data_IF_059857674786
#
_entry.id   IF_059857674786
#
_cell.length_a   1.000
_cell.length_b   1.000
_cell.length_c   1.000
_cell.angle_alpha   90.00
_cell.angle_beta   90.00
_cell.angle_gamma   90.00
#
_symmetry.space_group_name_H-M   'P 1'
#
loop_
_entity.id
_entity.type
_entity.pdbx_description
1 polymer ?
#
# COMPACT_ATOMS: atom_id res chain seq x y z
N UNK A 1 -30.78 -36.70 -49.15
CA UNK A 1 -31.03 -35.33 -49.37
C UNK A 1 -29.11 -34.81 -48.34
N UNK A 2 -29.04 -33.55 -49.72
CA UNK A 2 -27.63 -32.87 -49.47
C UNK A 2 -27.62 -31.92 -48.45
N UNK A 3 -26.30 -31.39 -48.42
CA UNK A 3 -25.44 -30.32 -47.36
C UNK A 3 -25.16 -31.00 -46.41
N UNK A 4 -23.67 -30.98 -46.03
CA UNK A 4 -22.38 -29.82 -45.99
C UNK A 4 -22.93 -28.79 -44.78
N UNK A 5 -22.22 -28.52 -44.01
CA UNK A 5 -21.05 -27.42 -44.05
C UNK A 5 -20.06 -27.01 -42.68
N UNK A 6 -18.81 -27.32 -42.73
CA UNK A 6 -18.19 -26.99 -41.05
C UNK A 6 -18.14 -25.34 -41.14
N UNK A 7 -18.10 -25.00 -39.71
CA UNK A 7 -17.19 -23.49 -39.21
C UNK A 7 -16.18 -23.61 -38.23
N UNK A 8 -14.99 -24.01 -38.73
CA UNK A 8 -13.78 -23.38 -38.12
C UNK A 8 -14.78 -22.30 -37.17
N UNK A 9 -14.52 -22.88 -36.37
CA UNK A 9 -14.40 -21.24 -34.86
C UNK A 9 -13.18 -20.60 -34.68
N UNK A 10 -13.58 -19.42 -35.82
CA UNK A 10 -12.36 -17.88 -35.74
C UNK A 10 -11.99 -18.03 -34.21
N UNK A 11 -10.70 -17.94 -34.41
CA UNK A 11 -9.88 -16.96 -33.55
C UNK A 11 -10.48 -15.25 -33.45
N UNK A 12 -11.35 -15.54 -32.71
CA UNK A 12 -11.42 -13.70 -32.47
C UNK A 12 -10.25 -12.95 -31.09
N UNK A 13 -8.86 -13.18 -32.00
CA UNK A 13 -8.40 -11.92 -31.86
C UNK A 13 -8.77 -10.49 -31.90
N UNK A 14 -8.89 -10.10 -30.33
CA UNK A 14 -9.09 -9.20 -30.11
C UNK A 14 -8.03 -8.72 -29.35
N UNK A 15 -7.38 -7.96 -30.15
CA UNK A 15 -6.69 -6.82 -29.47
C UNK A 15 -7.36 -5.75 -28.92
N UNK A 16 -6.99 -5.61 -27.56
CA UNK A 16 -7.99 -4.99 -26.41
C UNK A 16 -6.72 -4.65 -25.84
N UNK A 17 -5.86 -3.12 -26.42
CA UNK A 17 -5.51 -2.28 -25.33
C UNK A 17 -4.73 -2.74 -24.23
N UNK A 18 -3.41 -2.44 -24.50
CA UNK A 18 -2.25 -2.64 -23.29
C UNK A 18 -2.46 -1.43 -22.40
N UNK A 19 -3.72 -1.43 -21.75
CA UNK A 19 -4.28 -0.46 -20.79
C UNK A 19 -3.35 -0.45 -19.74
N UNK A 20 -2.55 0.46 -19.15
CA UNK A 20 -0.93 0.55 -18.20
C UNK A 20 -2.13 0.65 -16.51
N UNK A 21 -3.36 0.16 -16.44
CA UNK A 21 -3.61 -0.09 -15.39
C UNK A 21 -2.96 -0.84 -14.74
N UNK A 22 -2.06 -0.54 -13.69
CA UNK A 22 -1.37 -0.89 -12.82
C UNK A 22 -2.50 -1.81 -11.79
N UNK A 23 -2.77 -3.31 -12.12
CA UNK A 23 -3.24 -3.89 -11.30
C UNK A 23 -2.86 -3.91 -9.97
N UNK A 24 -3.47 -3.58 -9.04
CA UNK A 24 -3.46 -4.18 -7.85
C UNK A 24 -2.82 -5.01 -7.55
N UNK A 25 -1.81 -5.31 -6.64
CA UNK A 25 -1.16 -6.53 -6.57
C UNK A 25 -1.82 -7.06 -5.40
N UNK A 26 -2.42 -8.61 -6.00
CA UNK A 26 -3.44 -9.44 -5.16
C UNK A 26 -3.17 -9.70 -3.86
N UNK A 27 -4.62 -9.16 -3.22
CA UNK A 27 -4.61 -9.04 -1.64
C UNK A 27 -3.77 -7.91 -0.70
N UNK A 28 -3.80 -6.86 -1.25
CA UNK A 28 -2.76 -5.75 -0.05
C UNK A 28 -4.56 -5.42 0.88
N UNK A 29 -4.17 -5.87 2.01
CA UNK A 29 -4.88 -4.66 2.77
C UNK A 29 -4.27 -3.47 3.52
N UNK A 30 -4.99 -2.03 3.37
CA UNK A 30 -4.94 -1.36 3.88
C UNK A 30 -5.50 -1.11 5.32
N UNK A 31 -4.88 -0.65 6.45
CA UNK A 31 -5.07 -0.40 7.94
C UNK A 31 -5.12 1.36 7.94
N UNK A 32 -6.18 1.97 8.45
CA UNK A 32 -6.06 2.99 8.69
C UNK A 32 -6.03 3.64 10.15
N UNK A 33 -5.39 4.09 10.28
CA UNK A 33 -4.78 4.80 11.91
C UNK A 33 -6.35 5.81 12.26
N UNK A 34 -6.54 5.52 13.90
CA UNK A 34 -8.13 6.53 14.23
C UNK A 34 -7.58 7.54 13.93
N UNK A 35 -6.83 8.57 13.47
CA UNK A 35 -6.52 10.05 13.01
C UNK A 35 -7.64 10.11 11.83
N UNK A 36 -7.22 9.43 10.85
CA UNK A 36 -7.90 9.26 10.02
C UNK A 36 -9.73 8.74 9.80
N UNK A 37 -10.21 8.98 11.19
CA UNK A 37 -11.68 8.74 11.49
C UNK A 37 -12.06 7.15 11.19
N UNK A 38 -12.90 6.84 12.13
CA UNK A 38 -13.88 5.47 11.35
C UNK A 38 -14.28 5.33 10.33
N UNK A 39 -14.78 5.93 9.71
CA UNK A 39 -16.24 5.35 8.46
C UNK A 39 -15.12 6.35 7.26
N UNK A 40 -15.11 7.78 7.56
CA UNK A 40 -15.28 8.90 6.31
C UNK A 40 -13.95 8.96 5.35
N UNK A 41 -12.68 8.05 5.76
CA UNK A 41 -11.53 7.67 5.33
C UNK A 41 -11.87 6.65 4.55
N UNK A 42 -12.36 5.43 5.21
CA UNK A 42 -12.13 4.08 4.68
C UNK A 42 -13.69 3.94 3.34
N UNK A 43 -14.50 4.47 3.92
CA UNK A 43 -15.63 4.46 2.85
C UNK A 43 -15.33 4.80 1.56
N UNK A 44 -14.46 5.54 0.68
CA UNK A 44 -14.50 5.51 -0.30
C UNK A 44 -12.70 5.23 -0.93
N UNK A 45 -12.67 4.25 -0.55
CA UNK A 45 -11.41 2.70 -0.53
C UNK A 45 -11.90 1.97 -0.25
N UNK A 46 -13.27 1.31 0.18
CA UNK A 46 -13.83 0.66 0.03
C UNK A 46 -14.71 0.48 -1.48
N UNK A 47 -15.36 1.44 -1.71
CA UNK A 47 -16.30 2.10 -2.72
C UNK A 47 -15.26 1.53 -3.97
N UNK A 48 -14.07 1.74 -3.74
CA UNK A 48 -12.95 1.49 -5.01
C UNK A 48 -12.24 0.10 -4.93
N UNK A 49 -13.40 -0.74 -4.46
CA UNK A 49 -13.15 -2.16 -4.06
C UNK A 49 -11.70 -2.54 -3.64
N UNK A 50 -11.49 -2.10 -2.50
CA UNK A 50 -10.35 -2.24 -1.64
C UNK A 50 -10.60 -3.01 -0.47
N UNK A 51 -9.67 -3.50 -0.12
CA UNK A 51 -9.43 -4.03 1.54
C UNK A 51 -8.68 -2.86 2.15
N UNK A 52 -9.61 -2.22 3.91
CA UNK A 52 -9.36 -1.67 4.65
C UNK A 52 -9.86 -1.97 5.79
N UNK A 53 -9.32 -2.04 6.58
CA UNK A 53 -9.21 -2.07 8.04
C UNK A 53 -9.26 -1.22 8.72
N UNK A 54 -9.73 -0.91 9.85
CA UNK A 54 -9.91 0.70 10.80
C UNK A 54 -9.29 0.42 12.08
N UNK A 55 -8.29 1.41 12.55
CA UNK A 55 -7.91 0.75 14.38
C UNK A 55 -8.44 0.41 15.48
N UNK A 56 -9.89 0.98 15.77
CA UNK A 56 -11.34 0.82 16.27
C UNK A 56 -11.77 0.03 15.83
N UNK A 57 -11.63 -1.16 14.98
CA UNK A 57 -11.82 -2.43 14.93
C UNK A 57 -10.86 -3.37 15.68
N UNK A 58 -9.91 -3.36 16.00
CA UNK A 58 -8.48 -4.22 16.19
C UNK A 58 -7.97 -3.99 17.21
N UNK A 59 -8.03 -2.51 17.87
CA UNK A 59 -6.80 -2.70 19.12
C UNK A 59 -7.93 -1.11 20.25
N UNK A 60 -7.59 -0.89 21.37
CA UNK A 60 -7.93 -0.09 22.13
C UNK A 60 -7.35 1.49 21.92
N UNK A 61 -8.65 1.99 21.92
CA UNK A 61 -8.28 3.44 21.86
C UNK A 61 -6.82 3.95 22.25
N UNK A 62 -6.40 4.11 23.22
CA UNK A 62 -4.92 3.61 23.86
C UNK A 62 -3.95 3.29 23.67
N UNK A 63 -3.84 2.18 22.77
CA UNK A 63 -2.86 1.46 22.64
C UNK A 63 -1.67 2.33 21.82
N UNK A 64 -0.77 1.87 22.31
CA UNK A 64 0.89 2.66 21.93
C UNK A 64 1.02 2.23 20.47
N UNK A 65 1.30 3.20 19.84
CA UNK A 65 1.94 3.10 18.67
C UNK A 65 2.80 2.03 17.71
N UNK A 66 3.71 1.24 18.69
CA UNK A 66 4.69 0.49 18.60
C UNK A 66 3.74 -1.25 18.56
N UNK A 67 2.69 -1.06 19.89
CA UNK A 67 2.35 -2.10 19.62
C UNK A 67 1.18 -2.17 18.07
N UNK A 68 0.17 -1.69 17.82
CA UNK A 68 -0.56 -1.95 16.55
C UNK A 68 0.26 -1.99 15.52
N UNK A 69 1.25 -1.35 15.03
CA UNK A 69 2.35 -1.01 13.89
C UNK A 69 2.78 -2.65 14.12
N UNK A 70 3.15 -2.57 14.86
CA UNK A 70 4.36 -4.12 14.69
C UNK A 70 2.72 -5.32 14.03
N UNK A 71 1.91 -5.24 14.73
CA UNK A 71 1.25 -6.16 14.01
C UNK A 71 0.26 -5.96 13.55
N UNK A 72 -0.04 -4.70 12.33
CA UNK A 72 -0.11 -4.64 11.10
C UNK A 72 1.20 -4.89 10.02
N UNK A 73 2.56 -4.96 10.88
CA UNK A 73 3.65 -4.87 10.14
C UNK A 73 4.15 -6.45 9.65
N UNK A 74 3.42 -7.34 10.88
CA UNK A 74 3.44 -8.92 10.95
C UNK A 74 2.50 -9.71 10.43
N UNK A 75 1.46 -8.76 10.28
CA UNK A 75 0.32 -9.27 9.24
C UNK A 75 0.26 -9.04 7.86
N UNK A 76 1.42 -8.13 7.26
CA UNK A 76 1.44 -7.76 5.93
C UNK A 76 0.66 -6.58 5.56
N UNK A 77 0.20 -5.95 6.34
CA UNK A 77 -0.98 -4.88 5.57
C UNK A 77 -0.20 -3.89 5.75
N UNK A 78 -0.84 -2.45 4.78
CA UNK A 78 0.28 -1.65 4.40
C UNK A 78 -0.83 -0.35 5.46
N UNK A 79 -0.22 0.55 6.22
CA UNK A 79 -0.37 1.65 7.15
C UNK A 79 -0.94 2.53 6.58
N UNK A 80 -1.87 3.43 6.78
CA UNK A 80 -2.00 4.96 6.72
C UNK A 80 -2.27 5.77 7.78
N UNK A 81 -1.49 7.20 7.98
CA UNK A 81 -1.73 8.14 9.02
C UNK A 81 -1.66 9.33 8.50
N UNK A 82 -2.58 10.01 9.25
CA UNK A 82 -2.25 11.58 8.48
C UNK A 82 -0.80 11.95 9.67
N UNK A 83 -0.28 12.97 8.75
CA UNK A 83 0.97 13.63 9.89
C UNK A 83 0.59 14.54 10.35
N UNK A 84 1.06 13.92 12.04
CA UNK A 84 1.94 14.67 12.88
C UNK A 84 2.72 14.69 13.91
N UNK A 85 2.29 13.11 14.15
CA UNK A 85 3.53 12.28 15.29
C UNK A 85 3.93 11.36 14.51
N UNK A 86 4.01 10.64 13.68
CA UNK A 86 4.66 9.75 13.24
C UNK A 86 6.34 10.45 12.70
N UNK A 87 6.18 11.72 12.60
CA UNK A 87 7.46 12.64 11.61
C UNK A 87 8.67 12.57 12.29
N UNK A 88 8.74 12.86 13.55
CA UNK A 88 9.39 13.62 14.51
C UNK A 88 9.86 12.62 15.67
N UNK A 89 9.78 11.36 15.85
CA UNK A 89 10.89 10.51 16.95
C UNK A 89 11.51 9.39 16.03
N UNK A 90 12.92 9.76 15.33
CA UNK A 90 13.86 8.97 15.04
C UNK A 90 13.68 7.43 15.66
N UNK A 91 13.56 7.10 17.14
CA UNK A 91 12.75 6.16 17.76
C UNK A 91 11.47 5.37 17.26
N UNK A 92 10.36 6.13 16.58
CA UNK A 92 9.25 5.61 16.05
C UNK A 92 9.54 5.49 14.87
N UNK A 93 10.89 6.09 14.10
CA UNK A 93 10.47 5.29 12.80
C UNK A 93 11.60 4.24 13.08
N UNK A 94 12.92 4.09 14.25
CA UNK A 94 13.24 2.86 13.88
C UNK A 94 12.49 1.96 14.36
N UNK A 95 11.34 1.90 14.89
CA UNK A 95 10.50 0.85 15.38
C UNK A 95 9.51 0.10 13.97
N UNK A 96 9.12 1.70 13.68
CA UNK A 96 8.34 0.80 12.29
C UNK A 96 9.31 0.44 11.44
N UNK A 97 10.55 0.64 11.67
CA UNK A 97 11.36 -0.14 10.09
C UNK A 97 11.77 -2.13 10.40
N UNK A 98 11.40 -1.77 12.10
CA UNK A 98 12.02 -3.39 12.73
C UNK A 98 10.77 -3.77 12.44
N UNK A 99 9.81 -3.74 13.01
CA UNK A 99 8.26 -4.20 12.63
C UNK A 99 7.97 -4.76 11.02
N UNK A 100 9.18 -4.37 10.00
CA UNK A 100 8.38 -4.55 8.84
C UNK A 100 7.74 -3.62 8.16
N UNK A 101 6.99 -2.88 8.87
CA UNK A 101 5.89 -2.11 8.34
C UNK A 101 6.32 -1.66 7.02
N UNK A 102 5.12 -1.52 6.36
CA UNK A 102 4.73 -0.34 5.24
C UNK A 102 3.45 0.47 5.15
N UNK A 103 4.42 1.78 5.53
CA UNK A 103 3.48 2.78 6.29
C UNK A 103 3.36 4.46 4.98
N UNK A 104 2.47 4.51 4.85
CA UNK A 104 2.12 5.94 3.97
C UNK A 104 1.62 7.04 4.43
N UNK A 105 2.08 7.85 5.14
CA UNK A 105 1.26 9.30 6.09
C UNK A 105 1.17 10.23 4.73
N UNK A 106 0.08 10.26 5.10
CA UNK A 106 -1.05 11.47 4.24
C UNK A 106 -0.91 12.85 4.78
N UNK A 107 -0.39 13.45 3.69
CA UNK A 107 -0.02 15.13 4.44
C UNK A 107 -1.17 15.81 3.38
N UNK A 108 -1.53 16.71 4.50
CA UNK A 108 -2.45 17.80 4.19
C UNK A 108 -3.02 18.32 5.48
N UNK A 109 -2.27 20.01 6.02
CA UNK A 109 -3.53 20.06 7.00
C UNK A 109 -4.88 20.84 6.95
N UNK A 110 -5.76 20.90 7.69
CA UNK A 110 -7.22 20.71 7.95
C UNK A 110 -7.96 20.24 6.59
N UNK A 111 -7.47 19.10 6.36
CA UNK A 111 -8.15 18.33 5.10
C UNK A 111 -9.05 17.39 5.90
N UNK A 112 -10.52 17.52 5.40
CA UNK A 112 -11.32 16.54 5.89
C UNK A 112 -11.17 14.94 5.90
N UNK A 113 -11.66 13.98 6.79
CA UNK A 113 -10.91 12.94 6.64
C UNK A 113 -11.67 12.01 5.02
N UNK A 114 -12.94 12.62 4.32
CA UNK A 114 -13.41 11.77 3.50
C UNK A 114 -12.65 12.18 2.08
N UNK A 115 -12.10 13.56 2.57
CA UNK A 115 -11.36 14.39 1.26
C UNK A 115 -9.70 13.58 1.14
N UNK A 116 -10.21 13.28 1.95
CA UNK A 116 -8.06 12.71 2.52
C UNK A 116 -8.52 11.05 1.82
N UNK A 117 -9.45 10.42 1.82
CA UNK A 117 -9.80 9.13 1.15
C UNK A 117 -9.86 9.22 -0.22
N UNK A 118 -10.42 10.44 -0.65
CA UNK A 118 -10.58 10.53 -2.20
C UNK A 118 -9.01 10.89 -3.08
N UNK A 119 -8.68 11.54 -2.14
CA UNK A 119 -7.04 11.72 -2.67
C UNK A 119 -6.42 10.96 -2.55
N UNK A 120 -6.47 9.96 -1.59
CA UNK A 120 -5.58 8.66 -1.66
C UNK A 120 -6.14 7.38 -2.82
N UNK A 121 -7.32 6.84 -3.00
CA UNK A 121 -7.81 6.66 -4.44
C UNK A 121 -7.59 7.31 -5.28
N UNK A 122 -7.26 8.61 -6.07
CA UNK A 122 -6.47 8.77 -6.79
C UNK A 122 -4.88 8.84 -6.77
N UNK A 123 -4.57 8.76 -6.10
CA UNK A 123 -2.96 8.22 -5.53
C UNK A 123 -2.66 6.52 -5.79
N UNK A 124 -3.70 5.84 -5.96
CA UNK A 124 -3.36 4.50 -6.16
C UNK A 124 -2.72 4.09 -7.33
N UNK A 125 -2.93 4.63 -8.56
CA UNK A 125 -1.59 3.94 -9.70
C UNK A 125 -0.37 4.17 -8.89
N UNK A 126 -0.19 5.00 -8.32
CA UNK A 126 1.47 5.74 -7.56
C UNK A 126 1.75 4.72 -6.80
N UNK A 127 0.55 4.47 -5.60
CA UNK A 127 0.83 3.67 -4.32
C UNK A 127 1.16 2.45 -5.23
N UNK A 128 0.81 1.44 -6.29
CA UNK A 128 0.88 0.46 -6.45
C UNK A 128 2.12 0.03 -7.31
N UNK A 129 2.43 1.32 -7.77
CA UNK A 129 4.15 1.36 -8.72
C UNK A 129 4.83 1.70 -7.11
N UNK A 130 4.54 2.25 -6.32
CA UNK A 130 5.92 2.53 -4.89
C UNK A 130 5.77 1.07 -4.33
N UNK A 131 4.74 0.14 -4.17
CA UNK A 131 4.30 -1.31 -3.49
C UNK A 131 5.43 -1.81 -3.63
N UNK A 132 5.37 -2.05 -5.43
CA UNK A 132 5.89 -3.03 -6.06
C UNK A 132 7.55 -2.84 -6.45
N UNK A 133 8.14 -1.39 -6.32
CA UNK A 133 9.18 -1.23 -6.42
C UNK A 133 9.68 -1.13 -4.82
N UNK A 134 9.38 -0.76 -3.71
CA UNK A 134 9.98 -0.69 -2.77
C UNK A 134 8.81 -1.67 -1.66
N UNK A 135 10.23 -3.10 -1.62
CA UNK A 135 9.63 -4.03 -0.61
C UNK A 135 9.84 -3.36 1.05
N UNK A 136 9.25 -3.69 1.77
CA UNK A 136 9.06 -3.55 3.34
C UNK A 136 10.64 -3.71 4.04
N UNK A 137 10.75 -2.97 4.75
CA UNK A 137 10.17 -1.64 5.81
C UNK A 137 10.24 -0.25 4.91
N UNK A 138 9.55 0.02 4.84
CA UNK A 138 9.59 1.71 4.19
C UNK A 138 8.51 3.13 5.00
N UNK A 139 8.52 4.03 5.11
CA UNK A 139 7.70 5.12 5.48
C UNK A 139 8.02 5.77 3.91
N UNK A 140 6.71 6.30 3.76
CA UNK A 140 6.40 7.13 2.56
C UNK A 140 5.68 8.29 2.97
N UNK A 141 5.32 9.28 2.01
CA UNK A 141 4.38 10.33 2.10
C UNK A 141 3.36 10.26 1.00
N UNK A 142 2.06 10.59 1.30
CA UNK A 142 1.19 11.25 0.11
C UNK A 142 1.00 12.58 0.14
N UNK A 143 1.18 13.54 -0.72
CA UNK A 143 0.76 14.49 -0.84
C UNK A 143 -0.40 14.98 -1.60
N UNK A 144 -1.57 15.92 -1.05
CA UNK A 144 -2.04 16.36 -1.55
C UNK A 144 -2.61 16.02 -3.05
N UNK A 145 -1.52 16.34 -3.96
CA UNK A 145 -1.52 15.87 -5.23
C UNK A 145 -1.63 14.40 -5.84
N UNK A 146 -1.42 13.48 -4.86
CA UNK A 146 -1.05 12.32 -4.96
C UNK A 146 0.22 11.68 -5.13
N UNK A 147 1.40 13.05 -4.80
CA UNK A 147 2.28 12.25 -5.45
C UNK A 147 2.79 11.62 -3.99
N UNK A 148 3.53 10.41 -4.38
CA UNK A 148 4.10 9.54 -3.88
C UNK A 148 5.52 9.38 -3.31
N UNK A 149 6.16 10.21 -2.38
CA UNK A 149 7.58 9.94 -1.94
C UNK A 149 8.32 9.29 -0.73
N UNK A 150 9.49 9.05 -1.09
CA UNK A 150 9.99 7.74 0.10
C UNK A 150 10.34 8.83 1.41
N UNK A 151 10.15 8.69 2.68
CA UNK A 151 10.80 9.57 3.63
C UNK A 151 12.07 8.27 4.41
N UNK A 152 11.80 7.53 4.63
CA UNK A 152 12.90 6.54 5.25
C UNK A 152 12.40 4.84 4.46
N UNK A 153 13.63 3.97 4.28
CA UNK A 153 13.32 3.16 4.41
C UNK A 153 14.70 1.88 5.06
N UNK A 154 14.67 0.79 5.54
CA UNK A 154 16.14 0.32 5.94
C UNK A 154 16.73 0.33 4.95
N UNK A 155 17.89 0.39 4.78
CA UNK A 155 18.59 0.06 3.94
C UNK A 155 18.84 -1.29 3.32
N UNK A 156 18.73 -1.53 1.76
CA UNK A 156 19.32 -3.16 1.35
C UNK A 156 20.82 -3.05 1.89
N UNK A 157 20.50 -4.32 2.62
CA UNK A 157 21.81 -5.02 2.87
C UNK A 157 21.79 -5.96 1.56
N UNK A 158 22.45 -4.99 0.74
CA UNK A 158 23.36 -5.91 -0.08
C UNK A 158 23.41 -7.43 0.61
N UNK A 159 23.20 -8.37 -0.07
CA UNK A 159 23.45 -9.80 0.19
C UNK A 159 24.45 -9.64 -1.29
N UNK A 160 25.55 -9.15 -0.86
CA UNK A 160 26.77 -9.60 -1.58
C UNK A 160 26.82 -11.15 -1.28
N UNK A 161 26.62 -11.95 -2.32
CA UNK A 161 26.76 -13.38 -2.42
C UNK A 161 28.30 -13.52 -2.82
N UNK A 162 28.61 -13.83 -1.26
CA UNK A 162 30.39 -14.39 -1.15
C UNK A 162 30.20 -15.29 -2.09
N UNK A 163 31.07 -15.15 -3.38
CA UNK A 163 31.41 -16.38 -4.16
C UNK A 163 32.85 -16.73 -4.14
N UNK A 164 33.09 -17.22 -2.59
CA UNK A 164 34.19 -17.35 -2.08
C UNK A 164 33.82 -18.88 -2.05
N UNK A 165 34.09 -19.83 -3.03
CA UNK A 165 34.72 -21.29 -3.00
C UNK A 165 34.05 -21.83 -4.69
N UNK A 166 35.03 -22.29 -5.28
CA UNK A 166 35.94 -23.12 -5.40
C UNK A 166 37.33 -23.17 -6.36
N UNK A 167 38.76 -22.93 -6.09
CA UNK A 167 39.61 -23.92 -6.67
C UNK A 167 39.21 -24.85 -6.47
N UNK A 168 39.84 -25.98 -7.87
CA UNK A 168 41.63 -26.23 -7.86
C UNK A 168 42.31 -24.33 -8.77
#
# INVERSE_FOLDING_TARGET
MTVASGRRSRRRSATSSRSSRVEPPEQVVFFADRCLGRHRFSTPIRAAGLRIEIHDDHFLPEVEDQVWLSEVGARGWVAITKDERIRYRTIEREALLRAGARAFVLTGRDIPAADLGAIFVRALPRVWRFLRKHPAPFIARIGRSGRVEMIVSAERRHRSTDSSRRRP
#
